data_IF_969065537466
#
_entry.id   IF_969065537466
#
_cell.length_a   1.000
_cell.length_b   1.000
_cell.length_c   1.000
_cell.angle_alpha   90.00
_cell.angle_beta   90.00
_cell.angle_gamma   90.00
#
_symmetry.space_group_name_H-M   'P 1'
#
loop_
_entity.id
_entity.type
_entity.pdbx_description
1 polymer ?
#
# COMPACT_ATOMS: atom_id res chain seq x y z
N UNK A 1 52.20 -4.49 -27.25
CA UNK A 1 51.17 -3.45 -25.81
C UNK A 1 49.86 -3.68 -26.60
N UNK A 2 48.99 -5.36 -26.47
CA UNK A 2 47.76 -5.48 -27.10
C UNK A 2 46.72 -5.00 -25.86
N UNK A 3 45.83 -4.26 -25.94
CA UNK A 3 44.67 -4.13 -25.34
C UNK A 3 44.00 -5.09 -25.46
N UNK A 4 43.27 -5.92 -24.49
CA UNK A 4 42.36 -7.06 -24.31
C UNK A 4 41.31 -6.81 -24.20
N UNK A 5 40.46 -6.12 -25.16
CA UNK A 5 38.71 -5.81 -24.79
C UNK A 5 37.92 -6.72 -24.50
N UNK A 6 37.95 -6.94 -23.27
CA UNK A 6 36.83 -7.81 -22.38
C UNK A 6 35.32 -7.68 -23.30
N UNK A 7 34.99 -8.58 -23.32
CA UNK A 7 33.71 -9.21 -23.53
C UNK A 7 32.25 -9.22 -22.65
N UNK A 8 32.25 -7.62 -22.53
CA UNK A 8 31.11 -7.04 -21.52
C UNK A 8 29.98 -6.88 -21.88
N UNK A 9 29.82 -7.08 -23.43
CA UNK A 9 28.23 -6.90 -24.02
C UNK A 9 26.69 -7.62 -24.19
N UNK A 10 27.50 -8.85 -23.61
CA UNK A 10 26.39 -9.92 -23.72
C UNK A 10 25.92 -10.42 -22.23
N UNK A 11 26.81 -10.22 -20.91
CA UNK A 11 25.80 -10.19 -19.58
C UNK A 11 24.91 -9.15 -19.79
N UNK A 12 25.46 -7.83 -20.16
CA UNK A 12 24.36 -6.74 -19.94
C UNK A 12 23.32 -6.97 -20.76
N UNK A 13 23.00 -7.48 -22.31
CA UNK A 13 22.14 -7.75 -22.95
C UNK A 13 20.95 -8.66 -22.40
N UNK A 14 21.55 -9.97 -22.08
CA UNK A 14 20.84 -11.09 -21.21
C UNK A 14 20.02 -10.41 -20.50
N UNK A 15 20.40 -9.85 -19.24
CA UNK A 15 20.05 -8.85 -18.01
C UNK A 15 18.62 -8.22 -18.48
N UNK A 16 19.04 -7.06 -19.69
CA UNK A 16 18.14 -6.17 -20.10
C UNK A 16 17.13 -7.22 -20.90
N UNK A 17 16.78 -8.45 -21.49
CA UNK A 17 16.43 -9.23 -22.07
C UNK A 17 15.36 -9.93 -21.31
N UNK A 18 15.72 -10.52 -19.73
CA UNK A 18 15.08 -10.95 -18.92
C UNK A 18 14.42 -9.72 -18.19
N UNK A 19 14.71 -8.87 -17.99
CA UNK A 19 14.06 -8.04 -17.44
C UNK A 19 13.21 -6.92 -18.09
N UNK A 20 12.69 -7.06 -19.45
CA UNK A 20 12.31 -6.10 -20.30
C UNK A 20 11.06 -7.71 -21.52
N UNK A 21 11.61 -9.07 -21.21
CA UNK A 21 10.70 -9.99 -21.90
C UNK A 21 9.27 -9.87 -21.72
N UNK A 22 8.93 -10.34 -22.41
CA UNK A 22 7.20 -10.72 -22.23
C UNK A 22 7.25 -11.86 -21.57
N UNK A 23 7.67 -12.53 -21.69
CA UNK A 23 8.13 -14.47 -20.66
C UNK A 23 7.65 -13.18 -18.76
N UNK A 24 8.27 -11.96 -18.54
CA UNK A 24 8.10 -12.12 -17.07
C UNK A 24 6.96 -11.53 -16.98
N UNK A 25 6.60 -10.59 -17.34
CA UNK A 25 4.66 -10.17 -17.92
C UNK A 25 3.93 -10.96 -17.76
N UNK A 26 4.13 -12.35 -18.13
CA UNK A 26 3.18 -13.54 -18.25
C UNK A 26 3.29 -14.05 -16.55
N UNK A 27 4.28 -14.34 -16.23
CA UNK A 27 4.47 -15.11 -15.02
C UNK A 27 4.33 -14.31 -14.38
N UNK A 28 4.28 -12.83 -14.15
CA UNK A 28 3.54 -11.96 -12.44
C UNK A 28 2.04 -11.99 -13.11
N UNK A 29 1.62 -12.02 -14.14
CA UNK A 29 0.09 -12.33 -14.65
C UNK A 29 -0.45 -13.54 -13.98
N UNK A 30 0.59 -14.09 -14.06
CA UNK A 30 -0.25 -16.06 -13.56
C UNK A 30 0.17 -16.21 -11.75
N UNK A 31 1.14 -14.93 -11.29
CA UNK A 31 1.40 -15.17 -10.00
C UNK A 31 0.04 -14.19 -9.51
N UNK A 32 -0.51 -13.32 -10.22
CA UNK A 32 -1.66 -12.34 -9.85
C UNK A 32 -2.86 -13.32 -9.44
N UNK A 33 -3.20 -14.27 -10.33
CA UNK A 33 -3.92 -15.21 -10.64
C UNK A 33 -3.82 -15.74 -9.37
N UNK A 34 -2.69 -16.65 -9.03
CA UNK A 34 -2.60 -17.39 -7.90
C UNK A 34 -2.92 -17.51 -7.01
N UNK A 35 -1.42 -16.30 -6.13
CA UNK A 35 -1.82 -15.67 -5.02
C UNK A 35 -2.46 -15.46 -4.64
N UNK A 36 -2.92 -15.59 -2.98
CA UNK A 36 -4.08 -14.88 -1.94
C UNK A 36 -3.80 -13.65 -2.45
N UNK A 37 -4.96 -13.06 -1.66
CA UNK A 37 -5.00 -11.26 -1.89
C UNK A 37 -4.26 -10.71 -0.54
N UNK A 38 -4.10 -11.77 0.71
CA UNK A 38 -3.07 -10.97 1.60
C UNK A 38 -2.45 -12.12 2.19
N UNK A 39 -1.50 -12.34 2.06
CA UNK A 39 -0.66 -13.20 3.16
C UNK A 39 -0.28 -12.55 4.71
N UNK A 40 -1.50 -12.38 5.72
CA UNK A 40 -1.12 -12.02 7.14
C UNK A 40 -1.68 -10.43 6.84
N UNK A 41 -1.65 -9.87 8.31
CA UNK A 41 -2.45 -8.92 8.09
C UNK A 41 -1.68 -7.87 7.88
N UNK A 42 -2.21 -7.03 6.96
CA UNK A 42 -1.23 -5.87 6.51
C UNK A 42 -0.27 -6.37 4.79
N UNK A 43 -0.38 -7.52 5.15
CA UNK A 43 0.37 -7.76 3.53
C UNK A 43 -0.55 -8.48 1.90
N UNK A 44 -0.72 -7.30 1.37
CA UNK A 44 -0.97 -7.36 0.18
C UNK A 44 -0.53 -7.48 -0.63
N UNK A 45 0.15 -8.82 -1.20
CA UNK A 45 0.80 -9.37 -2.34
C UNK A 45 0.25 -9.22 -3.58
N UNK A 46 -0.63 -9.08 -3.65
CA UNK A 46 -1.42 -8.75 -5.18
C UNK A 46 -1.73 -7.42 -5.78
N UNK A 47 -1.28 -6.40 -4.50
CA UNK A 47 -1.11 -4.97 -5.21
C UNK A 47 -0.13 -4.88 -5.53
N UNK A 48 1.36 -5.93 -4.98
CA UNK A 48 2.82 -5.78 -5.22
C UNK A 48 2.74 -5.88 -6.80
N UNK A 49 2.51 -7.30 -6.99
CA UNK A 49 2.52 -7.54 -8.36
C UNK A 49 1.63 -6.76 -9.73
N UNK A 50 0.72 -6.22 -9.13
CA UNK A 50 0.23 -5.07 -9.93
C UNK A 50 0.83 -4.36 -10.17
N UNK A 51 1.65 -3.33 -9.35
CA UNK A 51 2.08 -2.56 -9.35
C UNK A 51 3.48 -2.88 -10.33
N UNK A 52 4.01 -4.05 -9.97
CA UNK A 52 5.11 -4.67 -10.91
C UNK A 52 4.87 -4.81 -12.28
N UNK A 53 3.48 -5.23 -11.99
CA UNK A 53 2.73 -5.47 -13.50
C UNK A 53 3.13 -4.54 -14.90
N UNK A 54 2.55 -3.37 -14.24
CA UNK A 54 2.77 -2.27 -15.14
C UNK A 54 3.99 -1.39 -15.20
N UNK A 55 5.03 -1.33 -14.22
CA UNK A 55 6.16 -1.37 -14.44
C UNK A 55 7.07 -1.59 -15.64
N UNK A 56 6.44 -3.77 -15.69
CA UNK A 56 7.15 -4.11 -16.67
C UNK A 56 6.68 -3.85 -18.48
N UNK A 57 5.14 -3.73 -18.14
CA UNK A 57 4.61 -3.16 -19.20
C UNK A 57 5.08 -1.82 -19.41
N UNK A 58 5.70 -0.79 -19.02
CA UNK A 58 5.86 0.67 -18.99
C UNK A 58 6.95 0.21 -19.78
N UNK A 59 8.49 -0.95 -19.12
CA UNK A 59 9.29 -0.84 -19.54
C UNK A 59 9.08 -1.47 -21.51
N UNK A 60 8.60 -2.35 -21.37
CA UNK A 60 8.44 -3.00 -22.69
C UNK A 60 7.67 -2.10 -23.70
N UNK A 61 7.29 -1.06 -23.62
CA UNK A 61 7.52 -0.05 -24.76
C UNK A 61 8.56 0.85 -25.05
N UNK A 62 9.76 0.96 -24.17
CA UNK A 62 11.05 1.22 -24.52
C UNK A 62 11.20 0.96 -26.37
N UNK A 63 11.07 0.03 -26.61
CA UNK A 63 11.80 -0.43 -28.07
C UNK A 63 10.29 -0.26 -29.37
N UNK A 64 9.46 0.35 -28.68
CA UNK A 64 8.51 0.69 -29.80
C UNK A 64 9.17 2.08 -30.86
N UNK A 65 9.10 2.21 -32.25
CA UNK A 65 9.88 2.86 -32.83
C UNK A 65 8.49 3.89 -33.52
N UNK A 66 7.09 3.08 -33.77
CA UNK A 66 6.51 3.64 -34.58
C UNK A 66 5.58 4.70 -33.76
N UNK A 67 5.46 5.92 -34.50
CA UNK A 67 4.95 7.07 -33.65
C UNK A 67 3.67 7.23 -33.37
N UNK A 68 2.66 6.72 -34.35
CA UNK A 68 1.31 6.50 -34.08
C UNK A 68 0.94 5.69 -32.87
N UNK A 69 1.77 4.23 -32.66
CA UNK A 69 1.59 3.51 -31.82
C UNK A 69 2.15 4.11 -30.30
N UNK A 70 2.89 5.29 -30.54
CA UNK A 70 3.51 6.04 -29.30
C UNK A 70 2.04 6.76 -28.84
N UNK A 71 1.60 7.41 -29.91
CA UNK A 71 0.51 8.47 -29.34
C UNK A 71 -1.01 7.32 -29.13
N UNK A 72 -1.19 6.90 -29.65
CA UNK A 72 -2.40 5.51 -29.11
C UNK A 72 -2.47 5.13 -27.98
N UNK A 73 -0.63 5.02 -27.45
CA UNK A 73 -0.28 4.04 -26.22
C UNK A 73 -0.33 5.52 -24.82
N UNK A 74 0.04 6.61 -25.62
CA UNK A 74 -0.27 7.36 -24.48
C UNK A 74 -1.47 8.10 -24.28
N UNK A 75 -2.58 8.38 -25.44
CA UNK A 75 -3.66 8.47 -24.99
C UNK A 75 -4.54 7.45 -24.16
N UNK A 76 -4.33 6.24 -24.60
CA UNK A 76 -4.68 5.02 -23.11
C UNK A 76 -4.37 5.39 -21.82
N UNK A 77 -2.81 5.76 -21.98
CA UNK A 77 -2.20 5.61 -20.18
C UNK A 77 -3.13 7.15 -20.10
N UNK A 78 -2.50 7.97 -20.92
CA UNK A 78 -3.22 9.17 -20.21
C UNK A 78 -4.75 9.09 -19.50
N UNK A 79 -6.17 8.77 -20.77
CA UNK A 79 -6.93 8.54 -20.25
C UNK A 79 -7.30 7.62 -19.08
N UNK A 80 -6.29 6.12 -19.12
CA UNK A 80 -6.95 5.51 -17.54
C UNK A 80 -6.11 6.05 -16.43
N UNK A 81 -4.92 7.21 -16.39
CA UNK A 81 -4.92 8.10 -15.10
C UNK A 81 -5.61 8.96 -14.69
N UNK A 82 -6.39 9.71 -15.85
CA UNK A 82 -7.95 10.20 -15.72
C UNK A 82 -8.90 9.79 -14.77
N UNK A 83 -9.12 8.54 -15.31
CA UNK A 83 -10.20 7.59 -15.13
C UNK A 83 -9.67 7.27 -13.81
N UNK A 84 -8.66 6.78 -12.91
CA UNK A 84 -8.02 6.77 -11.95
C UNK A 84 -8.05 7.79 -11.10
N UNK A 85 -7.77 8.67 -11.66
CA UNK A 85 -7.68 9.84 -10.40
C UNK A 85 -9.57 10.54 -9.93
N UNK A 86 -10.51 10.43 -11.18
CA UNK A 86 -11.85 10.52 -11.19
C UNK A 86 -12.20 9.58 -9.80
N UNK A 87 -12.10 8.43 -10.35
CA UNK A 87 -12.65 7.56 -9.48
C UNK A 87 -11.90 7.41 -7.83
N UNK A 88 -10.40 7.62 -7.72
CA UNK A 88 -9.63 8.31 -6.53
C UNK A 88 -10.66 9.06 -5.79
N UNK A 89 -10.44 10.60 -6.68
CA UNK A 89 -11.65 11.48 -6.17
C UNK A 89 -12.55 11.24 -5.15
N UNK A 90 -13.69 10.54 -6.06
CA UNK A 90 -14.92 10.16 -5.41
C UNK A 90 -15.05 9.13 -4.13
N UNK A 91 -13.93 8.17 -4.47
CA UNK A 91 -14.00 7.45 -3.45
C UNK A 91 -13.41 8.15 -2.18
N UNK A 92 -12.87 8.81 -2.41
CA UNK A 92 -11.56 9.82 -1.06
C UNK A 92 -13.09 10.73 -0.76
N UNK A 93 -13.37 11.08 -1.42
CA UNK A 93 -15.16 11.77 -1.13
C UNK A 93 -16.07 11.40 -0.03
N UNK A 94 -16.29 9.80 -0.27
CA UNK A 94 -17.23 9.03 0.40
C UNK A 94 -16.18 8.90 1.56
N UNK A 95 -15.21 8.83 1.63
CA UNK A 95 -14.47 8.10 3.05
C UNK A 95 -14.18 9.07 3.91
N UNK A 96 -14.61 10.52 3.56
CA UNK A 96 -14.10 11.35 3.96
C UNK A 96 -14.97 12.01 5.03
N UNK A 97 -16.73 11.77 4.62
CA UNK A 97 -17.84 12.00 5.07
C UNK A 97 -18.16 10.55 6.20
N UNK A 98 -17.64 9.40 5.66
CA UNK A 98 -17.95 8.53 6.75
C UNK A 98 -16.35 8.72 7.86
N UNK A 99 -15.57 9.26 7.85
CA UNK A 99 -14.41 9.61 8.59
C UNK A 99 -14.72 10.72 9.63
N UNK A 100 -15.60 11.66 8.94
CA UNK A 100 -16.70 12.55 9.84
C UNK A 100 -17.52 12.18 10.64
N UNK A 101 -18.12 11.45 9.79
CA UNK A 101 -19.44 10.62 10.92
C UNK A 101 -18.52 10.04 11.85
N UNK A 102 -17.42 9.39 12.29
CA UNK A 102 -16.48 8.83 12.59
C UNK A 102 -16.00 9.72 13.90
N UNK A 103 -16.09 10.42 13.46
CA UNK A 103 -15.16 11.60 14.47
C UNK A 103 -16.11 12.82 14.85
N UNK A 104 -17.31 12.35 14.69
CA UNK A 104 -18.39 13.58 15.24
C UNK A 104 -18.11 13.85 16.84
N UNK A 105 -18.34 12.84 17.38
CA UNK A 105 -17.72 13.18 19.04
C UNK A 105 -16.74 13.20 19.69
N UNK A 106 -15.41 12.88 18.77
CA UNK A 106 -14.07 12.95 19.35
C UNK A 106 -14.16 13.61 20.30
N UNK A 107 -14.88 15.26 20.45
CA UNK A 107 -14.23 15.89 21.30
C UNK A 107 -15.26 15.99 22.33
N UNK A 108 -16.19 14.48 22.92
CA UNK A 108 -16.99 14.78 23.60
C UNK A 108 -15.89 13.55 25.03
N UNK A 109 -14.86 12.76 23.96
CA UNK A 109 -14.11 11.84 24.77
C UNK A 109 -13.16 12.57 26.35
N UNK A 110 -12.61 13.44 25.45
CA UNK A 110 -11.93 13.99 26.41
C UNK A 110 -10.53 13.49 26.14
N UNK A 111 -9.17 14.54 26.76
CA UNK A 111 -7.92 14.24 26.80
C UNK A 111 -7.61 13.02 27.82
N UNK A 112 -6.30 13.07 27.98
CA UNK A 112 -5.91 11.72 28.61
C UNK A 112 -6.28 10.49 28.85
N UNK A 113 -7.94 9.87 28.20
CA UNK A 113 -8.58 8.60 28.36
C UNK A 113 -7.96 7.64 28.04
N UNK A 114 -8.18 6.49 28.52
CA UNK A 114 -8.17 5.53 27.70
C UNK A 114 -9.04 4.71 26.92
N UNK A 115 -9.33 4.35 25.88
CA UNK A 115 -10.05 3.97 24.94
C UNK A 115 -9.99 2.56 24.25
N UNK A 116 -11.05 1.70 24.13
CA UNK A 116 -11.08 0.64 23.99
C UNK A 116 -12.14 0.71 22.75
N UNK A 117 -11.94 1.14 21.63
CA UNK A 117 -12.71 1.34 20.12
C UNK A 117 -13.28 -0.22 20.41
N UNK A 118 -14.44 -0.25 20.11
CA UNK A 118 -15.45 -1.33 19.25
C UNK A 118 -15.36 -0.94 18.06
N UNK A 119 -14.98 -2.05 17.03
CA UNK A 119 -15.52 -1.88 15.22
C UNK A 119 -16.14 -3.33 15.31
N UNK A 120 -17.73 -2.85 15.20
CA UNK A 120 -18.41 -3.99 14.17
C UNK A 120 -18.33 -4.10 12.70
N UNK A 121 -18.13 -2.69 11.86
CA UNK A 121 -17.69 -2.59 10.59
C UNK A 121 -16.56 -1.67 10.46
N UNK A 122 -15.22 -2.29 10.44
CA UNK A 122 -14.03 -1.78 10.42
C UNK A 122 -13.51 -1.56 9.12
N UNK A 123 -14.15 -1.18 8.34
CA UNK A 123 -14.10 -0.98 7.20
C UNK A 123 -15.31 0.05 6.27
N UNK A 124 -16.08 0.35 6.68
CA UNK A 124 -17.08 0.91 6.25
C UNK A 124 -17.18 0.79 4.39
N UNK A 125 -17.80 1.82 3.63
CA UNK A 125 -17.38 1.77 2.66
C UNK A 125 -15.64 1.17 1.66
N UNK A 126 -14.44 1.03 2.93
CA UNK A 126 -12.81 1.21 2.43
C UNK A 126 -13.06 -0.92 1.87
N UNK A 127 -12.43 -1.06 0.66
CA UNK A 127 -12.50 -1.97 -0.06
C UNK A 127 -11.40 -3.11 0.51
N UNK A 128 -10.43 -1.95 1.45
CA UNK A 128 -9.28 -2.86 1.22
C UNK A 128 -8.81 -2.69 2.76
N UNK A 129 -8.67 -1.56 3.45
CA UNK A 129 -8.11 -0.94 4.33
C UNK A 129 -9.62 -1.08 5.59
N UNK A 130 -8.96 -1.03 6.62
CA UNK A 130 -9.86 -0.87 7.95
C UNK A 130 -9.87 0.70 8.46
N UNK A 131 -10.57 1.09 7.97
CA UNK A 131 -9.89 2.83 8.19
C UNK A 131 -10.03 2.98 9.39
N UNK A 132 -11.43 3.04 10.27
CA UNK A 132 -11.90 3.09 11.22
C UNK A 132 -11.10 2.35 12.56
N UNK A 133 -10.43 1.74 11.94
CA UNK A 133 -9.58 0.73 13.48
C UNK A 133 -8.01 1.67 13.56
N UNK A 134 -7.60 2.50 12.52
CA UNK A 134 -6.75 4.08 12.83
C UNK A 134 -7.37 5.02 13.34
N UNK A 135 -8.18 5.26 13.04
CA UNK A 135 -9.35 6.75 13.61
C UNK A 135 -9.02 6.95 15.36
N UNK A 136 -9.41 5.90 15.80
CA UNK A 136 -9.35 5.52 17.61
C UNK A 136 -7.47 6.64 17.90
N UNK A 137 -6.45 5.56 17.05
CA UNK A 137 -5.25 5.79 17.15
C UNK A 137 -4.62 7.00 17.06
N UNK A 138 -5.91 7.75 15.73
CA UNK A 138 -5.01 9.64 15.83
C UNK A 138 -5.78 10.07 16.63
N UNK A 139 -6.67 9.93 17.33
CA UNK A 139 -7.52 10.27 18.09
C UNK A 139 -6.14 10.83 19.69
N UNK A 140 -6.42 9.68 20.46
CA UNK A 140 -5.21 9.01 21.26
C UNK A 140 -3.71 10.04 21.30
N UNK A 141 -3.07 9.61 19.75
CA UNK A 141 -1.88 10.77 19.51
C UNK A 141 -1.65 11.89 19.72
N UNK A 142 -3.45 12.58 19.38
CA UNK A 142 -3.08 14.57 19.44
C UNK A 142 -3.55 14.38 21.23
N UNK A 143 -4.43 14.17 21.87
CA UNK A 143 -4.98 14.26 23.16
C UNK A 143 -3.96 13.37 24.37
N UNK A 144 -3.15 12.75 24.25
CA UNK A 144 -2.25 11.93 25.13
C UNK A 144 -3.13 10.69 25.31
N UNK A 145 -4.13 10.35 24.98
CA UNK A 145 -4.94 9.24 25.18
C UNK A 145 -4.50 7.94 24.87
N UNK A 146 -4.58 6.54 25.31
CA UNK A 146 -4.25 5.46 25.32
C UNK A 146 -5.03 4.50 24.44
N UNK A 147 -4.79 4.03 23.14
CA UNK A 147 -5.96 2.71 22.90
C UNK A 147 -5.52 1.80 22.53
N UNK A 148 -6.28 1.08 23.41
CA UNK A 148 -6.26 -0.15 23.96
C UNK A 148 -6.03 -1.26 23.01
N UNK A 149 -7.16 -1.46 21.59
CA UNK A 149 -7.15 -1.74 20.34
C UNK A 149 -5.99 -1.65 19.58
N UNK A 150 -4.85 -0.70 19.89
CA UNK A 150 -3.89 -0.65 18.75
C UNK A 150 -2.54 -1.48 19.57
N UNK A 151 -2.82 -2.41 18.43
CA UNK A 151 -1.35 -3.58 18.43
C UNK A 151 -0.12 -3.15 17.96
N UNK A 152 0.15 -1.98 17.57
CA UNK A 152 0.82 -1.37 16.68
C UNK A 152 2.42 -1.17 18.13
N UNK A 153 1.76 -0.41 19.56
CA UNK A 153 2.67 -0.05 20.51
C UNK A 153 3.29 -1.66 21.46
N UNK A 154 2.68 -3.04 20.80
CA UNK A 154 3.16 -3.85 21.04
C UNK A 154 4.39 -4.77 20.67
N UNK A 155 4.93 -3.83 19.82
CA UNK A 155 5.76 -4.65 18.59
C UNK A 155 7.05 -3.31 18.25
N UNK A 156 8.40 -3.71 18.03
CA UNK A 156 9.57 -2.85 18.75
C UNK A 156 9.74 -2.78 16.97
N UNK A 157 9.11 -3.10 15.97
CA UNK A 157 9.35 -2.91 14.73
C UNK A 157 8.50 -1.77 14.31
N UNK A 158 7.20 -1.13 14.85
CA UNK A 158 6.88 0.12 14.38
C UNK A 158 7.07 1.44 15.51
N UNK A 159 7.50 2.53 14.72
CA UNK A 159 8.45 3.37 15.09
C UNK A 159 7.11 4.19 16.70
N UNK A 160 6.03 3.67 17.19
CA UNK A 160 5.29 4.22 18.20
C UNK A 160 5.43 2.81 19.51
N UNK A 161 5.85 3.74 20.28
CA UNK A 161 6.27 3.32 21.26
C UNK A 161 6.00 4.32 22.98
N UNK A 162 5.09 3.25 23.72
CA UNK A 162 4.72 4.16 25.19
C UNK A 162 5.85 4.89 25.58
N UNK A 163 6.31 5.77 26.61
CA UNK A 163 6.65 6.25 27.02
C UNK A 163 7.75 5.21 27.80
N UNK A 164 9.19 5.41 28.65
CA UNK A 164 9.65 4.83 29.49
C UNK A 164 9.11 4.53 30.41
N UNK A 165 8.60 5.51 31.16
CA UNK A 165 7.82 5.40 32.41
C UNK A 165 6.37 4.95 32.50
N UNK A 166 5.94 4.91 31.62
CA UNK A 166 4.44 4.15 31.34
C UNK A 166 4.45 2.67 31.54
N UNK A 167 3.66 2.08 32.32
CA UNK A 167 3.58 0.73 32.34
C UNK A 167 2.25 0.24 31.59
N UNK A 168 2.24 -0.95 30.96
CA UNK A 168 1.36 -0.83 29.92
C UNK A 168 0.31 -2.06 30.74
N UNK A 169 -1.48 -1.33 30.45
CA UNK A 169 -1.99 -1.84 31.63
C UNK A 169 -2.53 -3.14 30.65
N UNK A 170 -1.92 -3.86 30.16
CA UNK A 170 -2.03 -5.41 29.52
C UNK A 170 -0.96 -5.73 29.48
N UNK A 171 -0.90 -6.81 29.95
CA UNK A 171 0.73 -8.40 30.23
C UNK A 171 0.84 -8.57 28.61
N UNK A 172 1.50 -9.01 28.20
CA UNK A 172 2.04 -10.09 26.81
C UNK A 172 1.83 -9.72 25.56
N UNK A 173 2.86 -9.97 24.96
CA UNK A 173 2.66 -9.89 23.39
C UNK A 173 2.40 -11.28 23.05
N UNK A 174 0.70 -11.33 23.06
CA UNK A 174 0.33 -12.43 22.47
C UNK A 174 0.42 -12.21 20.57
N UNK A 175 0.96 -13.20 19.74
CA UNK A 175 0.54 -13.04 18.49
C UNK A 175 -0.67 -12.92 18.05
N UNK A 176 -0.96 -12.40 17.06
CA UNK A 176 -2.08 -12.58 15.85
C UNK A 176 -1.39 -13.15 15.01
#
# INVERSE_FOLDING_TARGET
MAAIQTNNTKGSMIIETILTGPDLIFSLFFQYLIYPNSVGPGGWLNDRIAILSVIVLLAALVPIEQKWMKQVFGFIVLTTIILNLINLSVFCYRLNEEIKEFNALRDKIGENKVLLPLFFDSNGSAKRIGIFVNGASYYCLSNGGINLGNYKVKFDYFPINFKSSFQSPVDDKEWV
#
